data_IF_540488822514
#
_entry.id   IF_540488822514
#
_cell.length_a   1.000
_cell.length_b   1.000
_cell.length_c   1.000
_cell.angle_alpha   90.00
_cell.angle_beta   90.00
_cell.angle_gamma   90.00
#
_symmetry.space_group_name_H-M   'P 1'
#
loop_
_entity.id
_entity.type
_entity.pdbx_description
1 polymer ?
#
# COMPACT_ATOMS: atom_id res chain seq x y z
N UNK A 1 -26.52 -3.90 -13.89
CA UNK A 1 -25.42 -2.98 -12.85
C UNK A 1 -24.25 -3.23 -13.51
N UNK A 2 -23.63 -2.90 -13.61
CA UNK A 2 -21.59 -2.24 -13.90
C UNK A 2 -20.94 -2.79 -12.79
N UNK A 3 -19.89 -4.29 -13.42
CA UNK A 3 -19.31 -4.34 -11.76
C UNK A 3 -18.46 -3.34 -11.45
N UNK A 4 -18.39 -3.60 -10.22
CA UNK A 4 -17.15 -2.24 -9.77
C UNK A 4 -16.22 -3.26 -9.24
N UNK A 5 -15.01 -2.90 -9.59
CA UNK A 5 -13.50 -2.85 -9.07
C UNK A 5 -12.87 -1.56 -8.66
N UNK A 6 -11.99 -2.29 -7.56
CA UNK A 6 -10.71 -1.53 -6.95
C UNK A 6 -9.45 -1.44 -7.91
N UNK A 7 -8.96 -0.67 -8.95
CA UNK A 7 -7.51 -0.88 -9.79
C UNK A 7 -6.71 -0.37 -8.61
N UNK A 8 -5.52 -1.10 -8.05
CA UNK A 8 -4.69 -0.71 -7.11
C UNK A 8 -3.32 -0.04 -8.06
N UNK A 9 -2.92 0.67 -7.93
CA UNK A 9 -1.50 1.12 -8.73
C UNK A 9 -0.59 1.55 -6.92
N UNK A 10 0.96 0.87 -6.99
CA UNK A 10 1.86 1.01 -5.99
C UNK A 10 2.69 1.67 -6.85
N UNK A 11 3.77 2.82 -6.43
CA UNK A 11 5.10 3.16 -7.22
C UNK A 11 5.77 3.43 -5.25
N UNK A 12 7.25 3.14 -6.34
CA UNK A 12 8.18 3.64 -5.11
C UNK A 12 9.20 4.43 -5.06
N UNK A 13 8.32 5.42 -4.21
CA UNK A 13 8.78 6.96 -5.04
C UNK A 13 10.56 6.86 -4.51
N UNK A 14 10.60 8.29 -5.32
CA UNK A 14 11.96 8.53 -5.26
C UNK A 14 13.25 7.43 -5.65
N UNK A 15 12.52 6.59 -6.23
CA UNK A 15 13.37 5.21 -6.71
C UNK A 15 14.51 5.59 -7.96
N UNK A 16 14.05 6.32 -8.25
CA UNK A 16 15.24 6.82 -9.44
C UNK A 16 16.35 7.69 -9.09
N UNK A 17 16.27 8.04 -7.91
CA UNK A 17 17.55 8.31 -7.08
C UNK A 17 18.44 7.54 -6.40
N UNK A 18 18.01 5.98 -6.14
CA UNK A 18 18.64 5.08 -5.99
C UNK A 18 20.16 5.15 -7.05
N UNK A 19 21.17 4.85 -6.33
CA UNK A 19 22.16 4.26 -7.28
C UNK A 19 21.84 3.28 -8.46
N UNK A 20 22.16 2.78 -9.54
CA UNK A 20 21.97 1.94 -10.55
C UNK A 20 21.73 0.27 -9.95
N UNK A 21 22.97 0.12 -9.15
CA UNK A 21 23.07 -1.20 -8.82
C UNK A 21 22.02 -1.63 -7.52
N UNK A 22 21.22 -0.43 -6.78
CA UNK A 22 20.15 -0.39 -5.95
C UNK A 22 19.00 -0.90 -6.49
N UNK A 23 18.93 0.13 -7.90
CA UNK A 23 17.49 0.19 -8.70
C UNK A 23 17.26 -1.52 -9.08
N UNK A 24 18.49 -1.63 -9.59
CA UNK A 24 18.31 -3.16 -10.50
C UNK A 24 17.84 -4.03 -9.52
N UNK A 25 18.36 -4.04 -8.50
CA UNK A 25 17.83 -5.14 -6.96
C UNK A 25 16.72 -4.83 -6.93
N UNK A 26 16.03 -3.57 -6.43
CA UNK A 26 14.97 -3.36 -6.18
C UNK A 26 13.98 -4.12 -7.45
N UNK A 27 13.92 -3.98 -8.68
CA UNK A 27 13.25 -4.08 -9.78
C UNK A 27 13.39 -5.67 -9.81
N UNK A 28 14.23 -6.32 -9.23
CA UNK A 28 14.53 -7.70 -9.50
C UNK A 28 13.75 -8.47 -8.60
N UNK A 29 13.94 -7.91 -7.15
CA UNK A 29 12.69 -8.37 -6.12
C UNK A 29 11.84 -7.82 -6.15
N UNK A 30 11.30 -6.85 -6.94
CA UNK A 30 10.02 -7.02 -7.06
C UNK A 30 9.18 -8.08 -7.56
N UNK A 31 9.77 -8.45 -9.06
CA UNK A 31 9.55 -9.21 -10.65
C UNK A 31 9.26 -10.59 -9.42
N UNK A 32 10.40 -10.78 -8.56
CA UNK A 32 10.36 -12.40 -7.09
C UNK A 32 9.47 -12.00 -6.80
N UNK A 33 8.90 -10.96 -6.09
CA UNK A 33 7.70 -10.97 -5.11
C UNK A 33 6.63 -11.53 -5.84
N UNK A 34 6.23 -10.90 -7.25
CA UNK A 34 4.93 -10.94 -7.73
C UNK A 34 3.96 -12.56 -7.57
N UNK A 35 4.97 -13.82 -7.80
CA UNK A 35 4.64 -14.62 -7.52
C UNK A 35 3.63 -14.94 -6.37
N UNK A 36 4.64 -14.57 -5.12
CA UNK A 36 4.01 -14.79 -3.83
C UNK A 36 2.94 -13.58 -3.41
N UNK A 37 2.72 -12.26 -4.21
CA UNK A 37 1.77 -11.46 -4.22
C UNK A 37 0.68 -12.03 -4.64
N UNK A 38 0.85 -12.38 -6.22
CA UNK A 38 -0.59 -12.86 -6.73
C UNK A 38 -1.22 -14.10 -6.19
N UNK A 39 -0.10 -15.34 -4.85
CA UNK A 39 -0.60 -16.25 -4.65
C UNK A 39 -1.39 -15.58 -3.10
N UNK A 40 -1.05 -14.87 -2.57
CA UNK A 40 -1.16 -14.42 -1.16
C UNK A 40 -2.47 -13.38 -1.53
N UNK A 41 -2.65 -13.03 -2.70
CA UNK A 41 -4.25 -12.23 -2.75
C UNK A 41 -4.97 -13.23 -3.83
N UNK A 42 -4.58 -14.33 -4.14
CA UNK A 42 -5.82 -14.79 -4.84
C UNK A 42 -7.05 -14.54 -5.01
N UNK A 43 -7.32 -14.53 -3.95
CA UNK A 43 -9.14 -14.52 -3.58
C UNK A 43 -9.69 -13.20 -4.14
N UNK A 44 -9.10 -11.65 -3.63
CA UNK A 44 -9.26 -10.77 -4.31
C UNK A 44 -8.71 -9.99 -5.63
N UNK A 45 -8.12 -10.97 -6.24
CA UNK A 45 -7.75 -10.53 -7.94
C UNK A 45 -8.68 -10.58 -8.54
N UNK A 46 -9.42 -9.69 -9.65
CA UNK A 46 -10.15 -10.07 -10.37
C UNK A 46 -8.63 -9.96 -11.71
N UNK A 47 -7.69 -8.75 -11.69
CA UNK A 47 -6.56 -9.16 -12.46
C UNK A 47 -5.36 -9.34 -11.64
N UNK A 48 -3.84 -9.91 -11.92
CA UNK A 48 -2.80 -10.23 -11.36
C UNK A 48 -2.02 -9.18 -11.52
N UNK A 49 -1.25 -8.88 -9.91
CA UNK A 49 0.27 -8.51 -10.34
C UNK A 49 1.15 -8.19 -11.37
N UNK A 50 1.25 -6.96 -11.51
CA UNK A 50 2.20 -7.03 -12.87
C UNK A 50 3.12 -5.93 -12.11
N UNK A 51 4.50 -5.77 -13.18
CA UNK A 51 5.28 -4.95 -12.62
C UNK A 51 4.68 -3.59 -14.14
N UNK A 52 4.68 -2.87 -14.21
CA UNK A 52 4.46 -1.85 -15.53
C UNK A 52 5.85 -1.47 -15.76
N UNK A 53 6.23 0.15 -15.17
CA UNK A 53 7.49 1.55 -15.46
C UNK A 53 8.12 0.94 -14.42
N UNK A 54 9.34 0.36 -14.74
CA UNK A 54 10.07 -0.36 -14.02
C UNK A 54 9.78 -0.62 -12.27
N UNK A 55 9.70 0.07 -11.30
CA UNK A 55 9.42 0.05 -10.41
C UNK A 55 7.85 -0.39 -9.98
N UNK A 56 7.10 -0.01 -10.65
CA UNK A 56 5.29 0.49 -10.55
C UNK A 56 4.87 -1.34 -10.55
N UNK A 57 3.91 -0.96 -9.21
CA UNK A 57 3.13 -2.22 -9.61
C UNK A 57 1.66 -1.75 -9.87
N UNK A 58 1.02 -2.78 -10.52
CA UNK A 58 -0.65 -2.61 -10.68
C UNK A 58 -1.25 -4.16 -10.26
N UNK A 59 -2.40 -3.79 -10.31
CA UNK A 59 -3.41 -5.26 -9.92
C UNK A 59 -4.61 -4.34 -9.96
N UNK A 60 -5.85 -5.37 -10.42
CA UNK A 60 -7.02 -5.19 -10.73
C UNK A 60 -7.78 -5.91 -9.08
N UNK A 61 -8.33 -5.73 -7.97
CA UNK A 61 -8.86 -5.90 -7.27
C UNK A 61 -10.54 -5.94 -7.22
N UNK A 62 -11.05 -7.03 -6.45
CA UNK A 62 -12.90 -7.40 -6.55
C UNK A 62 -13.55 -6.52 -5.53
N UNK A 63 -12.73 -6.33 -4.15
CA UNK A 63 -12.65 -5.73 -3.55
C UNK A 63 -11.87 -4.41 -2.97
N UNK A 64 -11.82 -3.38 -1.99
CA UNK A 64 -11.07 -2.56 -1.08
C UNK A 64 -10.51 -3.45 -0.18
N UNK A 65 -10.71 -4.36 0.45
CA UNK A 65 -10.77 -5.13 1.79
C UNK A 65 -9.41 -5.54 1.94
N UNK A 66 -8.43 -5.73 1.26
CA UNK A 66 -6.98 -6.18 0.68
C UNK A 66 -5.65 -4.73 0.96
N UNK A 67 -6.28 -4.01 0.39
CA UNK A 67 -5.99 -2.43 -0.06
C UNK A 67 -4.46 -2.06 1.17
N UNK A 68 -5.41 -2.01 2.71
CA UNK A 68 -4.29 -1.88 3.54
C UNK A 68 -3.40 -2.85 3.69
N UNK A 69 -3.29 -4.15 3.48
CA UNK A 69 -2.81 -5.00 4.15
C UNK A 69 -1.39 -5.07 2.76
N UNK A 70 -2.03 -4.59 1.58
CA UNK A 70 -0.89 -4.60 0.41
C UNK A 70 0.35 -3.44 0.48
N UNK A 71 -0.53 -2.72 1.32
CA UNK A 71 0.52 -1.42 1.09
C UNK A 71 1.37 -1.44 2.30
N UNK A 72 0.90 -2.32 3.93
CA UNK A 72 2.18 -2.37 4.46
C UNK A 72 2.83 -4.01 4.77
N UNK A 73 2.54 -4.56 3.36
CA UNK A 73 3.36 -5.77 2.90
C UNK A 73 4.13 -5.27 1.96
N UNK A 74 4.26 -4.42 0.83
CA UNK A 74 5.11 -3.67 0.22
C UNK A 74 6.54 -2.51 1.19
N UNK A 75 5.47 -2.17 2.34
CA UNK A 75 6.55 -1.52 3.23
C UNK A 75 7.80 -2.36 3.42
N UNK A 76 7.02 -3.64 4.21
CA UNK A 76 7.63 -5.03 4.90
C UNK A 76 8.68 -5.35 4.22
N UNK A 77 8.57 -5.51 2.82
CA UNK A 77 9.17 -6.28 2.12
C UNK A 77 10.67 -5.48 1.65
N UNK A 78 10.16 -4.37 0.96
CA UNK A 78 10.81 -3.22 0.80
C UNK A 78 11.50 -1.88 1.50
N UNK A 79 11.77 -2.13 2.29
CA UNK A 79 11.79 -0.81 3.49
C UNK A 79 12.99 0.26 2.79
N UNK A 80 14.15 -0.08 1.81
CA UNK A 80 14.99 0.61 1.24
C UNK A 80 13.90 1.66 0.68
N UNK A 81 13.02 1.84 -0.04
CA UNK A 81 11.76 2.59 -0.12
C UNK A 81 10.37 3.26 0.20
N UNK A 82 10.16 4.17 -0.04
CA UNK A 82 8.68 5.15 0.36
C UNK A 82 7.67 4.34 -0.64
N UNK A 83 6.74 4.48 0.07
CA UNK A 83 5.40 3.90 -0.80
C UNK A 83 4.39 4.43 -1.34
N UNK A 84 3.82 5.33 -2.19
CA UNK A 84 2.68 5.84 -2.67
C UNK A 84 1.65 4.60 -3.00
N UNK A 85 0.60 4.01 -2.63
CA UNK A 85 -0.48 3.76 -2.95
C UNK A 85 -1.41 4.01 -3.48
N UNK A 86 -2.10 4.05 -4.24
CA UNK A 86 -3.25 4.50 -4.93
C UNK A 86 -4.48 3.51 -5.45
N UNK A 87 -5.58 3.84 -5.45
CA UNK A 87 -6.42 2.93 -5.26
C UNK A 87 -7.50 4.26 -6.32
N UNK A 88 -8.38 3.29 -7.36
CA UNK A 88 -8.98 3.97 -8.12
C UNK A 88 -10.39 2.72 -8.00
N UNK A 89 -11.82 3.35 -7.58
CA UNK A 89 -13.13 2.58 -8.07
C UNK A 89 -13.58 3.09 -9.02
N UNK A 90 -13.99 2.10 -9.74
CA UNK A 90 -15.25 2.20 -10.71
C UNK A 90 -15.19 0.85 -11.57
N UNK A 91 -15.70 1.30 -12.74
CA UNK A 91 -16.37 -0.09 -13.52
C UNK A 91 -14.95 -0.45 -14.83
N UNK A 92 -14.88 -1.25 -15.04
CA UNK A 92 -13.74 -1.57 -16.37
C UNK A 92 -14.41 -1.22 -17.69
N UNK A 93 -13.65 -0.50 -18.98
CA UNK A 93 -14.01 -0.59 -20.15
C UNK A 93 -13.65 -1.70 -20.59
N UNK A 94 -12.22 -2.26 -20.65
CA UNK A 94 -12.28 -3.63 -21.63
C UNK A 94 -12.66 -5.03 -21.13
N UNK A 95 -12.46 -5.99 -21.84
CA UNK A 95 -12.61 -7.34 -20.93
C UNK A 95 -11.38 -7.35 -19.66
N UNK A 96 -11.73 -8.48 -18.72
CA UNK A 96 -11.03 -9.20 -17.98
C UNK A 96 -10.05 -9.59 -18.03
N UNK A 97 -8.70 -9.68 -18.36
CA UNK A 97 -7.56 -9.91 -18.64
C UNK A 97 -6.71 -10.55 -17.66
N UNK A 98 -5.35 -11.50 -17.64
CA UNK A 98 -5.10 -12.18 -16.82
C UNK A 98 -4.21 -11.22 -15.83
N UNK A 99 -3.76 -10.33 -16.51
CA UNK A 99 -2.63 -8.90 -15.48
C UNK A 99 -3.28 -7.49 -15.86
N UNK A 100 -3.45 -7.05 -14.50
CA UNK A 100 -3.77 -5.71 -14.59
C UNK A 100 -3.24 -4.93 -15.71
N UNK A 101 -2.53 -4.90 -16.18
CA UNK A 101 -1.78 -3.80 -17.62
C UNK A 101 -2.46 -4.21 -18.99
N UNK A 102 -2.83 -5.23 -19.09
CA UNK A 102 -4.15 -5.64 -20.19
C UNK A 102 -5.79 -5.06 -19.84
N UNK A 103 -6.00 -4.17 -18.69
CA UNK A 103 -7.24 -3.89 -18.37
C UNK A 103 -7.27 -2.85 -18.42
N UNK A 104 -8.09 -2.16 -19.22
CA UNK A 104 -8.73 -0.73 -18.98
C UNK A 104 -9.88 0.07 -18.45
N UNK A 105 -10.11 1.13 -18.00
CA UNK A 105 -11.26 1.61 -17.67
C UNK A 105 -11.42 2.87 -16.46
N UNK A 106 -12.40 3.39 -15.95
CA UNK A 106 -12.65 4.30 -15.15
C UNK A 106 -12.19 4.20 -13.51
N UNK A 107 -11.71 2.76 -12.96
CA UNK A 107 -11.17 2.47 -11.68
C UNK A 107 -9.51 2.81 -12.28
N UNK A 108 -8.87 2.26 -13.33
CA UNK A 108 -7.59 2.85 -13.61
C UNK A 108 -7.43 4.47 -13.76
N UNK A 109 -8.47 4.83 -14.46
CA UNK A 109 -8.33 6.58 -14.36
C UNK A 109 -8.24 7.07 -13.28
N UNK A 110 -9.03 6.74 -12.54
CA UNK A 110 -9.30 7.17 -10.93
C UNK A 110 -8.34 7.03 -10.53
N UNK A 111 -7.56 5.37 -10.40
CA UNK A 111 -5.78 5.39 -10.04
C UNK A 111 -4.94 5.93 -10.05
N UNK A 112 -4.65 6.39 -11.17
CA UNK A 112 -3.80 7.22 -12.10
C UNK A 112 -4.01 8.57 -11.57
N UNK A 113 -5.24 9.57 -11.15
CA UNK A 113 -5.45 10.70 -10.93
C UNK A 113 -4.63 10.45 -9.29
N UNK A 114 -5.65 9.73 -8.80
CA UNK A 114 -4.99 9.60 -6.88
C UNK A 114 -3.19 9.31 -6.96
N UNK A 115 -2.88 8.60 -8.04
CA UNK A 115 -1.15 8.56 -7.93
C UNK A 115 -0.63 9.81 -8.29
N UNK A 116 -0.82 10.44 -9.13
CA UNK A 116 -0.41 11.72 -9.29
C UNK A 116 -0.54 13.04 -7.88
N UNK A 117 -1.66 12.65 -7.64
CA UNK A 117 -1.84 13.73 -6.34
C UNK A 117 -1.11 13.11 -4.55
N UNK A 118 -1.31 11.60 -4.81
CA UNK A 118 -0.51 11.07 -3.86
C UNK A 118 0.80 11.55 -3.58
N UNK A 119 1.48 11.16 -5.25
CA UNK A 119 3.14 12.02 -4.86
C UNK A 119 3.29 13.27 -4.84
N UNK A 120 2.18 14.11 -5.30
CA UNK A 120 2.41 15.49 -5.17
C UNK A 120 2.30 16.12 -3.37
N UNK A 121 1.62 15.30 -3.21
CA UNK A 121 1.27 16.14 -1.50
C UNK A 121 1.66 14.79 -0.39
N UNK A 122 2.65 14.01 -0.99
CA UNK A 122 3.55 12.88 -0.30
C UNK A 122 2.73 12.42 0.89
N UNK A 123 1.26 11.68 -0.07
CA UNK A 123 0.66 10.64 0.20
C UNK A 123 0.93 9.34 0.56
N UNK A 124 0.60 8.31 1.20
CA UNK A 124 0.72 6.94 1.52
C UNK A 124 0.18 6.55 0.99
N UNK A 125 -0.94 6.71 1.34
CA UNK A 125 -2.81 5.83 0.84
C UNK A 125 -3.31 7.05 -0.04
N UNK A 126 -3.91 6.92 -1.02
CA UNK A 126 -4.82 7.88 -2.07
C UNK A 126 -5.71 6.88 -3.21
N UNK A 127 -7.17 8.05 -2.69
CA UNK A 127 -8.32 7.55 -3.05
C UNK A 127 -9.09 7.95 -3.86
N UNK A 128 -9.24 7.44 -5.21
CA UNK A 128 -10.40 8.17 -6.22
C UNK A 128 -11.91 7.00 -6.34
N UNK A 129 -12.75 7.73 -6.33
CA UNK A 129 -13.71 7.10 -6.63
C UNK A 129 -14.71 6.58 -5.41
N UNK A 130 -14.01 6.30 -4.34
CA UNK A 130 -14.44 6.02 -2.90
C UNK A 130 -15.33 6.88 -1.92
N UNK A 131 -15.93 7.67 -2.50
CA UNK A 131 -16.58 8.94 -1.79
C UNK A 131 -15.84 10.23 -0.59
N UNK A 132 -16.20 10.07 0.11
CA UNK A 132 -15.56 11.69 0.59
C UNK A 132 -15.13 11.81 2.06
N UNK A 133 -14.66 9.94 2.65
CA UNK A 133 -14.56 9.70 3.74
C UNK A 133 -13.13 9.10 3.96
N UNK A 134 -12.65 8.59 2.54
CA UNK A 134 -11.35 7.62 2.28
C UNK A 134 -10.04 8.63 2.30
N UNK A 135 -10.70 9.65 1.69
CA UNK A 135 -9.71 10.58 1.50
C UNK A 135 -9.14 12.09 2.70
N UNK A 136 -9.59 12.22 2.93
CA UNK A 136 -9.31 13.15 4.42
C UNK A 136 -8.99 11.74 5.63
N UNK A 137 -9.04 10.62 5.57
CA UNK A 137 -8.74 9.34 6.73
C UNK A 137 -7.55 9.17 6.10
N UNK A 138 -6.95 9.18 4.80
CA UNK A 138 -5.45 9.00 4.26
C UNK A 138 -4.65 10.04 4.07
N UNK A 139 -4.95 11.07 4.51
CA UNK A 139 -4.25 12.33 4.49
C UNK A 139 -3.93 12.18 5.92
N UNK A 140 -4.77 12.76 6.71
CA UNK A 140 -4.78 12.41 8.55
C UNK A 140 -3.85 11.03 8.34
N UNK A 141 -3.60 10.04 7.68
CA UNK A 141 -2.85 9.05 8.02
C UNK A 141 -1.43 9.39 7.34
N UNK A 142 -1.82 9.81 6.58
CA UNK A 142 -0.03 10.50 5.85
C UNK A 142 0.71 11.35 6.75
N UNK A 143 -0.08 12.30 7.37
CA UNK A 143 0.63 13.43 8.37
C UNK A 143 1.09 12.76 9.46
N UNK A 144 0.16 11.36 10.10
CA UNK A 144 0.77 10.86 11.20
C UNK A 144 2.19 10.32 10.87
N UNK A 145 2.06 9.50 9.48
CA UNK A 145 3.43 8.35 9.45
C UNK A 145 4.37 9.72 9.69
N UNK A 146 4.64 10.43 8.64
CA UNK A 146 5.18 11.62 8.42
C UNK A 146 5.70 11.88 9.53
N UNK A 147 5.27 12.45 10.51
CA UNK A 147 5.33 12.61 11.73
C UNK A 147 6.55 12.05 12.75
N UNK A 148 6.25 10.73 11.95
CA UNK A 148 7.58 9.44 13.30
C UNK A 148 8.74 9.41 12.48
N UNK A 149 9.61 9.48 13.41
CA UNK A 149 11.28 8.93 12.81
C UNK A 149 11.13 7.90 12.04
N UNK A 150 12.35 7.67 11.47
CA UNK A 150 12.20 6.35 10.53
C UNK A 150 12.30 5.08 11.11
N UNK A 151 12.73 5.13 12.67
CA UNK A 151 12.85 3.89 13.32
C UNK A 151 11.24 3.54 14.02
N UNK A 152 10.55 4.69 14.31
CA UNK A 152 8.86 4.51 14.25
C UNK A 152 8.67 4.50 13.65
N UNK A 153 8.55 4.48 11.76
CA UNK A 153 7.88 3.98 10.89
C UNK A 153 8.14 2.97 10.56
N UNK A 154 9.21 2.33 10.80
CA UNK A 154 9.74 0.86 10.21
C UNK A 154 9.41 -0.05 11.78
N UNK A 155 9.18 0.54 13.16
CA UNK A 155 8.33 -0.57 14.01
C UNK A 155 7.03 -0.29 13.90
N UNK A 156 6.57 0.82 13.54
CA UNK A 156 5.09 0.43 12.91
C UNK A 156 4.52 -0.44 11.87
N UNK A 157 5.46 -0.70 10.64
CA UNK A 157 4.94 -1.80 9.99
C UNK A 157 5.22 -2.53 10.25
N UNK A 158 5.82 -2.93 11.30
CA UNK A 158 6.24 -4.29 12.03
C UNK A 158 4.84 -4.97 12.78
N UNK A 159 4.80 -3.91 13.50
CA UNK A 159 3.48 -3.95 14.59
C UNK A 159 2.31 -4.32 13.92
N UNK A 160 2.27 -3.52 12.82
CA UNK A 160 1.06 -4.16 12.19
C UNK A 160 0.70 -5.33 11.67
N UNK A 161 1.91 -6.45 11.14
CA UNK A 161 2.25 -7.41 11.10
C UNK A 161 2.27 -8.49 11.67
N UNK A 162 2.51 -8.04 12.84
CA UNK A 162 2.82 -9.30 14.21
C UNK A 162 3.26 -8.83 15.15
N UNK A 163 3.20 -9.37 16.10
CA UNK A 163 3.09 -9.21 17.68
C UNK A 163 4.49 -8.35 17.90
N UNK A 164 4.92 -7.72 19.19
CA UNK A 164 5.74 -6.98 19.82
C UNK A 164 7.12 -8.09 19.52
N UNK A 165 7.21 -8.92 19.86
CA UNK A 165 8.44 -10.01 19.45
C UNK A 165 8.76 -10.17 18.61
N UNK A 166 8.13 -10.43 17.73
CA UNK A 166 8.43 -10.12 16.01
C UNK A 166 8.88 -9.25 15.95
N UNK A 167 8.28 -7.80 16.30
CA UNK A 167 9.25 -6.26 15.62
C UNK A 167 10.45 -6.04 16.42
N UNK A 168 10.66 -6.74 17.57
CA UNK A 168 11.87 -6.77 18.40
C UNK A 168 13.33 -7.72 17.51
N UNK A 169 12.98 -8.54 16.92
CA UNK A 169 13.76 -9.36 16.34
C UNK A 169 13.92 -8.81 14.89
N UNK A 170 12.84 -8.24 14.08
CA UNK A 170 13.37 -7.69 12.61
C UNK A 170 14.20 -6.06 13.20
N UNK A 171 13.77 -5.58 14.08
CA UNK A 171 14.70 -4.35 14.23
C UNK A 171 15.91 -4.63 14.69
N UNK A 172 16.06 -6.05 15.27
CA UNK A 172 17.18 -6.37 16.36
C UNK A 172 17.89 -5.93 17.71
N UNK A 173 16.36 -5.44 18.80
CA UNK A 173 16.42 -4.88 19.43
C UNK A 173 15.82 -5.12 20.54
N UNK A 174 15.79 -5.23 21.83
CA UNK A 174 15.36 -5.86 22.75
C UNK A 174 13.64 -5.52 22.66
N UNK A 175 12.44 -6.20 23.61
CA UNK A 175 11.56 -6.35 23.56
C UNK A 175 11.09 -4.23 24.46
N UNK A 176 11.81 -4.13 25.70
CA UNK A 176 11.74 -2.75 25.93
C UNK A 176 11.87 -1.90 25.02
N UNK A 177 12.59 -1.93 24.14
CA UNK A 177 12.64 -0.83 23.30
C UNK A 177 11.51 -0.63 22.00
N UNK A 178 10.96 -1.61 21.79
CA UNK A 178 10.08 -1.86 21.16
C UNK A 178 8.79 -1.17 21.96
N UNK A 179 8.45 -2.05 23.46
CA UNK A 179 7.68 -1.15 23.75
C UNK A 179 7.59 0.64 24.04
N UNK A 180 9.23 1.03 24.37
CA UNK A 180 9.30 2.35 24.57
C UNK A 180 8.86 3.41 23.25
N UNK A 181 9.10 2.51 21.87
CA UNK A 181 8.66 3.04 21.03
C UNK A 181 7.09 2.77 20.42
N UNK A 182 6.60 1.93 20.85
CA UNK A 182 5.05 1.83 20.57
C UNK A 182 4.53 2.52 21.74
N UNK A 183 5.36 3.22 23.13
CA UNK A 183 4.52 4.12 24.01
C UNK A 183 4.52 6.09 23.38
N UNK A 184 5.66 5.74 22.59
CA UNK A 184 6.23 7.50 21.95
C UNK A 184 5.48 7.18 20.85
N UNK A 185 4.81 6.39 20.56
CA UNK A 185 3.63 6.49 19.20
C UNK A 185 2.47 6.40 19.53
N UNK A 186 1.86 6.88 20.85
CA UNK A 186 0.75 6.21 21.59
C UNK A 186 0.09 4.85 20.11
N UNK A 187 0.80 3.72 20.41
CA UNK A 187 0.19 2.36 19.72
C UNK A 187 -1.31 2.46 19.84
N UNK A 188 -1.39 2.13 21.05
CA UNK A 188 -3.13 1.96 20.88
C UNK A 188 -3.86 2.41 20.19
N UNK A 189 -3.79 3.99 20.38
CA UNK A 189 -4.60 4.53 19.42
C UNK A 189 -3.95 4.70 18.00
N UNK A 190 -3.11 4.67 17.47
CA UNK A 190 -2.54 4.33 15.95
C UNK A 190 -3.46 3.34 15.58
N UNK A 191 -3.49 2.06 16.22
CA UNK A 191 -4.14 0.48 16.12
C UNK A 191 -5.88 0.39 15.95
N UNK A 192 -6.22 1.31 17.41
CA UNK A 192 -7.86 1.63 16.98
C UNK A 192 -7.98 2.79 15.43
N UNK A 193 -7.09 3.31 15.12
CA UNK A 193 -7.35 4.57 13.89
C UNK A 193 -7.17 3.42 12.60
N UNK A 194 -5.92 2.06 12.85
CA UNK A 194 -5.77 1.35 12.10
C UNK A 194 -7.10 0.92 11.48
N UNK A 195 -7.96 0.19 12.85
CA UNK A 195 -9.11 -0.64 12.90
C UNK A 195 -10.37 0.22 11.86
N UNK A 196 -10.48 1.58 12.36
CA UNK A 196 -11.31 2.44 11.31
C UNK A 196 -10.94 2.88 10.10
N UNK A 197 -9.90 2.74 9.43
CA UNK A 197 -9.50 2.59 8.33
C UNK A 197 -9.67 1.67 7.35
N UNK A 198 -9.58 0.40 8.28
CA UNK A 198 -10.15 -0.98 7.30
C UNK A 198 -11.45 -0.89 7.17
N UNK A 199 -12.44 -0.69 8.37
CA UNK A 199 -13.68 -0.50 8.25
C UNK A 199 -13.95 0.31 7.10
N UNK A 200 -13.40 1.59 7.09
CA UNK A 200 -13.50 2.60 6.29
C UNK A 200 -13.55 1.86 4.52
N UNK A 201 -12.75 1.31 4.50
CA UNK A 201 -12.20 0.72 3.04
C UNK A 201 -13.50 -0.84 2.88
N UNK A 202 -14.04 -1.32 3.81
CA UNK A 202 -14.89 -2.01 3.54
C UNK A 202 -16.31 -1.22 3.37
N UNK A 203 -16.45 -0.28 3.90
CA UNK A 203 -17.93 0.57 4.08
C UNK A 203 -17.83 1.10 2.31
N UNK A 204 -16.60 1.22 1.65
CA UNK A 204 -16.79 2.08 0.77
C UNK A 204 -18.18 1.96 -0.42
N UNK A 205 -18.59 2.73 -0.62
CA UNK A 205 -19.93 2.20 -1.79
C UNK A 205 -19.46 1.30 -2.71
#
# INVERSE_FOLDING_TARGET
MSLVYVALIADAVHSRALPAARRARLQSALRAALKDLNTRYRRFLAARFAVTLGDELECLLKSAEPVWEIAHQLRFRFPEVEWVVACGRGPIATPLAATAPEVDGPCFHAARAAMERGKAQRLLLAFGGFGPRLEPLADYYSALYWGWTPRQRRAATLLRLGPPAFAAAQLKVDRSAVSHLARRMAWPLVAAGDKMFRAALLEAP
#
